data_IF_876490802427
#
_entry.id   IF_876490802427
#
_cell.length_a   1.000
_cell.length_b   1.000
_cell.length_c   1.000
_cell.angle_alpha   90.00
_cell.angle_beta   90.00
_cell.angle_gamma   90.00
#
_symmetry.space_group_name_H-M   'P 1'
#
loop_
_entity.id
_entity.type
_entity.pdbx_description
1 polymer ?
#
# COMPACT_ATOMS: atom_id res chain seq x y z
N UNK A 1 -4.01 35.32 27.83
CA UNK A 1 -3.93 35.67 26.33
C UNK A 1 -2.69 34.78 26.47
N UNK A 2 -2.37 33.34 26.19
CA UNK A 2 -1.29 32.81 25.71
C UNK A 2 0.14 33.41 25.26
N UNK A 3 1.16 33.92 26.08
CA UNK A 3 1.92 34.59 25.51
C UNK A 3 2.95 33.74 26.08
N UNK A 4 3.67 33.34 25.60
CA UNK A 4 5.26 32.25 25.70
C UNK A 4 4.71 30.90 25.69
N UNK A 5 4.04 30.57 24.95
CA UNK A 5 3.80 29.33 24.32
C UNK A 5 5.00 28.75 23.30
N UNK A 6 5.56 28.33 23.36
CA UNK A 6 6.38 27.84 22.27
C UNK A 6 5.83 26.87 21.39
N UNK A 7 5.84 26.81 20.07
CA UNK A 7 4.60 25.77 18.84
C UNK A 7 5.69 24.61 19.31
N UNK A 8 5.14 23.03 19.15
CA UNK A 8 5.41 22.27 19.48
C UNK A 8 6.22 22.00 18.28
N UNK A 9 7.71 21.64 18.69
CA UNK A 9 8.83 20.95 17.59
C UNK A 9 8.11 20.13 16.26
N UNK A 10 7.96 20.84 15.15
CA UNK A 10 7.40 20.56 14.14
C UNK A 10 8.18 18.93 13.19
N UNK A 11 9.31 19.08 13.98
CA UNK A 11 10.11 18.11 13.51
C UNK A 11 9.95 16.47 13.69
N UNK A 12 8.95 16.56 14.61
CA UNK A 12 7.75 14.89 15.37
C UNK A 12 6.96 14.58 14.24
N UNK A 13 6.63 16.02 13.56
CA UNK A 13 5.42 15.62 12.62
C UNK A 13 5.44 15.03 11.18
N UNK A 14 6.77 15.71 10.70
CA UNK A 14 7.73 15.49 9.89
C UNK A 14 7.99 13.59 9.89
N UNK A 15 8.55 13.12 10.77
CA UNK A 15 8.91 12.00 10.54
C UNK A 15 7.89 10.92 10.61
N UNK A 16 6.10 11.12 11.17
CA UNK A 16 5.51 10.28 11.19
C UNK A 16 4.76 9.68 9.43
N UNK A 17 4.88 8.09 9.65
CA UNK A 17 4.08 7.77 8.04
C UNK A 17 3.02 6.55 8.45
N UNK A 18 3.27 6.10 10.23
CA UNK A 18 2.25 4.88 10.19
C UNK A 18 0.69 5.34 11.08
N UNK A 19 -0.02 5.68 10.55
CA UNK A 19 -1.43 6.57 10.97
C UNK A 19 -2.36 4.89 11.57
N UNK A 20 -3.09 5.59 12.66
CA UNK A 20 -4.63 5.00 12.86
C UNK A 20 -5.54 5.50 12.11
N UNK A 21 -6.32 4.94 11.17
CA UNK A 21 -7.22 5.36 10.13
C UNK A 21 -8.11 6.08 11.08
N UNK A 22 -8.81 7.69 10.57
CA UNK A 22 -9.67 8.14 11.60
C UNK A 22 -11.19 7.35 11.91
N UNK A 23 -11.72 7.28 12.49
CA UNK A 23 -12.87 6.95 13.06
C UNK A 23 -14.11 6.98 12.19
N UNK A 24 -14.11 7.88 11.12
CA UNK A 24 -15.26 8.39 10.44
C UNK A 24 -14.91 7.73 8.76
N UNK A 25 -13.52 7.54 8.80
CA UNK A 25 -13.36 6.62 7.21
C UNK A 25 -13.35 4.68 8.05
N UNK A 26 -12.83 4.83 9.17
CA UNK A 26 -13.20 3.43 9.54
C UNK A 26 -14.11 2.57 9.11
N UNK A 27 -15.37 3.76 10.14
CA UNK A 27 -16.52 3.11 10.60
C UNK A 27 -17.24 1.85 9.39
N UNK A 28 -16.78 2.76 7.99
CA UNK A 28 -17.73 2.65 6.86
C UNK A 28 -17.56 0.91 6.46
N UNK A 29 -16.16 0.92 6.60
CA UNK A 29 -15.78 -0.53 6.41
C UNK A 29 -14.67 -1.19 7.29
N UNK A 30 -14.56 -1.64 8.55
CA UNK A 30 -13.80 -1.85 9.52
C UNK A 30 -12.70 -2.66 8.75
N UNK A 31 -13.24 -3.87 8.40
CA UNK A 31 -12.71 -5.22 8.21
C UNK A 31 -11.31 -5.11 7.03
N UNK A 32 -11.14 -3.65 6.25
CA UNK A 32 -10.48 -3.46 5.53
C UNK A 32 -9.50 -2.87 6.22
N UNK A 33 -8.94 -2.16 6.99
CA UNK A 33 -7.89 -1.92 8.03
C UNK A 33 -7.12 -2.58 9.00
N UNK A 34 -7.63 -4.11 9.27
CA UNK A 34 -7.63 -5.10 10.73
C UNK A 34 -7.26 -6.30 10.11
N UNK A 35 -5.69 -6.61 10.47
CA UNK A 35 -5.31 -7.30 9.78
C UNK A 35 -6.17 -9.00 10.14
N UNK A 36 -5.93 -10.12 9.18
CA UNK A 36 -6.56 -11.22 9.39
C UNK A 36 -6.36 -12.26 10.21
N UNK A 37 -4.94 -12.82 9.16
CA UNK A 37 -3.57 -13.50 9.99
C UNK A 37 -2.44 -12.93 9.88
N UNK A 38 -1.88 -12.17 9.91
CA UNK A 38 -0.76 -11.98 10.40
C UNK A 38 -0.72 -10.32 11.03
N UNK A 39 -0.01 -10.03 11.81
CA UNK A 39 0.52 -8.99 12.81
C UNK A 39 1.51 -8.47 12.47
N UNK A 40 1.78 -7.03 12.26
CA UNK A 40 3.05 -6.70 12.05
C UNK A 40 3.15 -5.05 12.53
N UNK A 41 4.19 -5.10 13.27
CA UNK A 41 4.41 -4.14 14.49
C UNK A 41 3.23 -3.93 15.41
N UNK A 42 3.84 -2.85 15.66
CA UNK A 42 2.61 -2.63 17.47
C UNK A 42 1.71 -2.43 17.65
N UNK A 43 0.85 -1.93 16.32
CA UNK A 43 -0.74 -1.86 17.01
C UNK A 43 -1.49 -2.96 16.86
N UNK A 44 -1.06 -3.84 16.06
CA UNK A 44 -1.76 -5.28 16.58
C UNK A 44 -1.48 -6.50 16.38
N UNK A 45 0.60 -6.54 17.36
CA UNK A 45 0.57 -7.53 18.01
C UNK A 45 -0.14 -8.19 18.76
N UNK A 46 0.43 -9.62 18.16
CA UNK A 46 -0.71 -10.74 19.57
C UNK A 46 -1.65 -11.02 18.99
N UNK A 47 -2.18 -10.74 17.86
CA UNK A 47 -3.49 -11.03 17.27
C UNK A 47 -3.26 -12.67 17.08
N UNK A 48 -2.66 -13.01 16.29
CA UNK A 48 -2.28 -14.74 15.47
C UNK A 48 -1.40 -15.59 16.54
N UNK A 49 -1.40 -16.16 17.41
CA UNK A 49 -0.14 -16.99 18.03
C UNK A 49 0.28 -17.94 17.22
N UNK A 50 -0.25 -19.20 15.95
CA UNK A 50 0.30 -19.71 15.44
C UNK A 50 1.13 -19.14 14.02
N UNK A 51 0.67 -17.74 13.55
CA UNK A 51 1.69 -16.90 12.92
C UNK A 51 2.81 -16.14 14.19
N UNK A 52 2.83 -16.12 14.83
CA UNK A 52 4.07 -15.47 15.78
C UNK A 52 4.89 -16.72 16.09
N UNK A 53 4.59 -18.25 15.95
CA UNK A 53 5.68 -19.27 15.75
C UNK A 53 6.19 -19.17 14.61
N UNK A 54 5.17 -18.99 13.77
CA UNK A 54 5.96 -19.01 12.07
C UNK A 54 7.17 -17.92 11.67
N UNK A 55 6.62 -16.89 12.35
CA UNK A 55 7.77 -15.72 12.44
C UNK A 55 9.26 -16.02 13.07
N UNK A 56 8.91 -16.51 14.31
CA UNK A 56 9.98 -16.99 14.87
C UNK A 56 11.08 -18.27 14.04
N UNK A 57 10.15 -19.25 12.73
CA UNK A 57 10.82 -19.82 12.00
C UNK A 57 11.83 -19.17 10.99
N UNK A 58 10.76 -18.23 10.33
CA UNK A 58 11.36 -17.36 9.95
C UNK A 58 12.51 -16.96 10.19
N UNK A 59 12.93 -15.96 11.34
CA UNK A 59 13.94 -15.58 11.98
C UNK A 59 14.81 -16.12 11.60
N UNK A 60 15.00 -17.61 12.43
CA UNK A 60 15.63 -18.64 11.93
C UNK A 60 16.29 -18.90 10.93
N UNK A 61 15.61 -18.81 10.14
CA UNK A 61 15.67 -19.09 8.69
C UNK A 61 16.61 -17.72 8.14
N UNK A 62 16.42 -16.55 8.80
CA UNK A 62 16.99 -15.17 7.81
C UNK A 62 18.69 -15.30 8.91
N UNK A 63 18.53 -15.70 10.21
CA UNK A 63 19.73 -15.58 10.82
C UNK A 63 20.68 -16.86 10.48
N UNK A 64 20.16 -18.07 9.86
CA UNK A 64 20.89 -19.49 9.58
C UNK A 64 21.18 -19.10 7.86
N UNK A 65 20.93 -18.02 7.14
CA UNK A 65 21.18 -17.74 5.98
C UNK A 65 22.04 -16.46 5.74
N UNK A 66 22.10 -15.39 6.68
CA UNK A 66 23.00 -14.31 6.71
C UNK A 66 24.37 -15.15 7.33
N UNK A 67 24.07 -16.17 8.20
CA UNK A 67 25.06 -16.36 9.44
C UNK A 67 25.90 -15.09 10.45
N UNK A 68 24.82 -14.03 10.42
CA UNK A 68 25.34 -12.99 11.35
C UNK A 68 25.01 -13.77 12.97
N UNK A 69 25.16 -12.88 13.94
CA UNK A 69 24.81 -13.06 15.09
C UNK A 69 22.73 -12.46 15.29
N UNK A 70 22.21 -12.93 16.07
CA UNK A 70 21.14 -12.30 16.63
C UNK A 70 21.61 -10.78 17.34
N UNK A 71 22.14 -10.81 17.93
CA UNK A 71 23.07 -9.34 18.42
C UNK A 71 23.20 -8.16 17.83
N UNK A 72 23.96 -8.57 16.39
CA UNK A 72 23.99 -7.38 15.16
C UNK A 72 22.63 -6.79 15.04
N UNK A 73 21.66 -7.56 14.86
CA UNK A 73 20.38 -7.09 14.48
C UNK A 73 19.78 -6.66 15.66
N UNK A 74 20.21 -6.95 17.07
CA UNK A 74 19.21 -6.40 18.07
C UNK A 74 19.82 -5.20 18.45
N UNK A 75 21.23 -4.73 18.42
CA UNK A 75 21.85 -3.74 18.49
C UNK A 75 21.28 -2.53 17.49
N UNK A 76 21.39 -3.25 15.81
CA UNK A 76 20.74 -1.93 15.40
C UNK A 76 19.63 -1.92 15.42
N UNK A 77 18.74 -2.24 16.10
CA UNK A 77 17.49 -1.90 15.89
C UNK A 77 17.00 -0.85 17.26
N UNK A 78 18.03 -1.47 18.51
CA UNK A 78 17.79 -0.56 19.34
C UNK A 78 18.36 0.88 19.15
N UNK A 79 19.65 1.02 18.44
CA UNK A 79 20.14 1.95 18.07
C UNK A 79 19.13 3.11 16.69
N UNK A 80 18.13 2.29 16.78
CA UNK A 80 17.14 3.03 16.31
C UNK A 80 15.37 3.00 16.34
N UNK A 81 15.69 3.08 17.38
CA UNK A 81 14.08 2.61 18.71
C UNK A 81 13.77 4.29 18.56
N UNK A 82 14.11 5.28 18.95
CA UNK A 82 13.29 6.32 18.98
C UNK A 82 13.12 7.14 17.42
N UNK A 83 13.60 6.64 16.18
CA UNK A 83 13.13 7.10 15.17
C UNK A 83 12.18 5.50 14.33
N UNK A 84 11.97 4.76 14.91
CA UNK A 84 11.15 4.12 14.79
C UNK A 84 9.54 4.34 15.38
N UNK A 85 10.03 4.53 16.80
CA UNK A 85 8.97 4.86 17.41
C UNK A 85 8.70 6.20 16.38
N UNK A 86 8.87 7.48 16.32
CA UNK A 86 8.34 8.50 15.73
C UNK A 86 7.92 8.00 14.32
N UNK A 87 8.04 7.40 13.60
CA UNK A 87 6.84 6.63 12.56
C UNK A 87 5.61 6.30 12.71
N UNK A 88 5.36 5.88 14.54
CA UNK A 88 3.80 5.76 14.71
C UNK A 88 2.69 6.98 14.95
N UNK A 89 2.02 6.95 14.70
CA UNK A 89 0.72 8.47 15.36
C UNK A 89 0.39 7.57 16.78
N UNK A 90 0.69 8.62 17.57
CA UNK A 90 0.54 8.09 18.63
C UNK A 90 1.01 7.53 20.16
N UNK A 91 0.73 6.91 20.73
CA UNK A 91 1.53 6.32 21.81
C UNK A 91 1.47 4.78 21.87
N UNK A 92 2.84 4.03 21.71
CA UNK A 92 2.98 2.61 21.84
C UNK A 92 3.34 2.24 23.19
N UNK A 93 2.32 1.42 23.58
CA UNK A 93 1.90 0.76 24.81
C UNK A 93 3.31 -0.30 25.45
N UNK A 94 3.86 -0.49 24.48
CA UNK A 94 4.79 -1.18 24.76
C UNK A 94 6.36 -0.91 25.29
N UNK A 95 6.96 -1.31 26.50
CA UNK A 95 8.30 -1.07 27.13
C UNK A 95 9.48 -1.05 25.69
N UNK A 96 10.41 -0.82 26.47
CA UNK A 96 11.67 -0.63 24.76
C UNK A 96 12.35 -2.12 24.96
N UNK A 97 12.40 -2.90 25.81
CA UNK A 97 12.40 -4.48 25.41
C UNK A 97 11.95 -5.42 24.30
N UNK A 98 9.86 -5.32 24.64
CA UNK A 98 9.00 -5.57 24.48
C UNK A 98 8.95 -4.82 22.68
N UNK A 99 9.31 -3.70 22.53
CA UNK A 99 8.75 -2.76 21.14
C UNK A 99 10.02 -3.63 20.58
N UNK A 100 11.17 -3.45 20.80
CA UNK A 100 12.26 -4.18 20.13
C UNK A 100 12.31 -5.47 19.77
N UNK A 101 11.71 -6.11 20.72
CA UNK A 101 11.42 -7.76 19.74
C UNK A 101 10.47 -7.92 18.62
N UNK A 102 9.19 -6.81 18.80
CA UNK A 102 8.34 -7.26 18.29
C UNK A 102 9.12 -6.52 16.57
N UNK A 103 9.45 -5.72 16.87
CA UNK A 103 9.77 -4.98 15.70
C UNK A 103 11.22 -6.48 15.06
N UNK A 104 11.86 -6.90 15.42
CA UNK A 104 12.76 -7.30 15.18
C UNK A 104 12.00 -8.45 14.62
N UNK A 105 11.57 -9.11 15.56
CA UNK A 105 10.61 -10.78 15.17
C UNK A 105 9.88 -10.55 13.74
N UNK A 106 9.44 -9.17 13.43
CA UNK A 106 8.38 -9.12 12.65
C UNK A 106 9.44 -8.42 10.94
N UNK A 107 10.69 -7.68 11.67
CA UNK A 107 11.19 -7.50 10.14
C UNK A 107 11.71 -8.36 9.75
N UNK A 108 12.20 -9.40 10.33
CA UNK A 108 13.18 -10.37 9.82
C UNK A 108 12.25 -11.75 9.32
N UNK A 109 11.13 -11.84 9.78
CA UNK A 109 9.94 -12.66 9.36
C UNK A 109 9.82 -11.71 7.42
N UNK A 110 9.71 -10.56 7.37
CA UNK A 110 9.18 -10.40 6.22
C UNK A 110 10.59 -10.43 5.12
N UNK A 111 11.27 -9.73 5.81
CA UNK A 111 12.58 -10.05 4.94
C UNK A 111 12.88 -11.33 4.73
N UNK A 112 12.80 -12.34 5.51
CA UNK A 112 13.03 -13.79 4.68
C UNK A 112 12.06 -14.51 4.15
N UNK A 113 11.23 -14.12 3.96
CA UNK A 113 9.70 -14.33 3.68
C UNK A 113 9.91 -13.86 1.82
N UNK A 114 10.20 -12.60 1.80
CA UNK A 114 10.55 -11.70 0.22
C UNK A 114 11.89 -12.24 -0.45
N UNK A 115 13.01 -12.94 0.60
CA UNK A 115 14.04 -13.55 -0.45
C UNK A 115 13.78 -14.68 -0.26
N UNK A 116 12.60 -15.82 0.31
CA UNK A 116 12.24 -17.33 -0.06
C UNK A 116 11.42 -16.67 -1.59
N UNK A 117 10.95 -15.66 -1.44
CA UNK A 117 9.83 -15.30 -2.89
C UNK A 117 10.61 -15.26 -4.01
N UNK A 118 11.70 -14.11 -3.69
CA UNK A 118 12.50 -14.15 -4.84
C UNK A 118 13.23 -15.03 -5.48
N UNK A 119 13.14 -16.27 -5.08
CA UNK A 119 13.95 -17.53 -4.93
C UNK A 119 13.04 -18.50 -5.34
N UNK A 120 11.61 -18.28 -5.33
CA UNK A 120 10.47 -19.18 -5.67
C UNK A 120 10.95 -20.64 -5.92
N UNK A 121 11.67 -20.90 -6.94
CA UNK A 121 11.72 -22.25 -7.47
C UNK A 121 12.75 -23.07 -6.07
N UNK A 122 12.91 -22.32 -5.56
CA UNK A 122 14.02 -23.45 -4.80
C UNK A 122 13.12 -23.90 -3.32
N UNK A 123 11.95 -22.72 -2.88
CA UNK A 123 11.11 -22.75 -1.67
C UNK A 123 9.47 -23.21 -2.21
N UNK A 124 9.31 -23.36 -3.10
CA UNK A 124 7.89 -23.70 -3.74
C UNK A 124 7.21 -25.01 -2.70
N UNK A 125 8.00 -25.72 -2.63
CA UNK A 125 7.78 -27.31 -2.23
C UNK A 125 8.44 -27.53 -0.59
N UNK A 126 8.45 -26.42 -0.28
CA UNK A 126 9.45 -26.76 1.43
C UNK A 126 8.97 -25.42 2.42
N UNK A 127 8.06 -24.45 1.92
CA UNK A 127 8.15 -23.38 2.53
C UNK A 127 6.06 -23.78 3.03
N UNK A 128 5.76 -23.99 4.20
CA UNK A 128 4.34 -23.99 4.27
C UNK A 128 3.45 -23.12 3.86
N UNK A 129 4.25 -21.36 3.62
CA UNK A 129 3.16 -20.51 3.50
C UNK A 129 3.15 -20.76 1.86
N UNK A 130 4.05 -20.87 1.02
CA UNK A 130 3.74 -21.21 0.02
C UNK A 130 3.02 -22.75 -1.40
N UNK A 131 2.94 -23.29 0.06
CA UNK A 131 1.95 -24.76 -0.05
C UNK A 131 0.71 -24.63 0.02
N UNK A 132 0.50 -23.27 0.39
CA UNK A 132 -1.25 -22.57 0.58
C UNK A 132 -1.11 -21.14 0.27
N UNK A 133 -1.40 -21.31 -1.18
CA UNK A 133 -1.62 -20.36 -1.75
C UNK A 133 -2.50 -18.68 -1.68
N UNK A 134 -4.02 -19.49 -0.74
CA UNK A 134 -4.58 -18.83 -0.07
C UNK A 134 -4.39 -18.09 1.34
N UNK A 135 -3.29 -18.55 1.92
CA UNK A 135 -2.55 -17.89 2.87
C UNK A 135 -1.71 -16.87 2.35
N UNK A 136 -1.12 -16.97 1.62
CA UNK A 136 -0.04 -16.16 1.04
C UNK A 136 -0.95 -15.12 0.40
N UNK A 137 -2.14 -15.28 -0.29
CA UNK A 137 -2.79 -13.91 -0.50
C UNK A 137 -3.55 -13.22 0.18
N UNK A 138 -3.67 -14.05 1.68
CA UNK A 138 -4.00 -13.28 2.72
C UNK A 138 -3.14 -12.53 3.44
N UNK A 139 -1.32 -12.95 3.71
CA UNK A 139 -1.04 -12.21 4.13
C UNK A 139 -0.46 -11.31 3.35
N UNK A 140 -0.84 -10.74 2.07
CA UNK A 140 -0.24 -9.96 1.49
C UNK A 140 -1.12 -9.21 1.56
N UNK A 141 -2.35 -9.20 1.83
CA UNK A 141 -3.56 -8.46 2.50
C UNK A 141 -2.98 -7.88 3.55
N UNK A 142 -2.71 -8.18 4.48
CA UNK A 142 -2.53 -7.68 5.92
C UNK A 142 -1.16 -6.74 5.18
N UNK A 143 -0.12 -7.72 4.62
CA UNK A 143 1.21 -6.07 4.20
C UNK A 143 0.63 -5.13 4.01
N UNK A 144 -0.48 -4.95 3.15
CA UNK A 144 -0.92 -3.56 2.67
C UNK A 144 -1.96 -2.77 3.59
N UNK A 145 -2.26 -3.40 5.13
CA UNK A 145 -3.00 -2.32 5.95
C UNK A 145 -1.93 -1.11 6.21
N UNK A 146 -2.19 -0.32 6.12
CA UNK A 146 -2.13 1.17 6.76
C UNK A 146 -1.42 1.50 8.06
N UNK A 147 -2.29 0.18 8.70
CA UNK A 147 -2.04 0.09 10.71
C UNK A 147 -1.53 -1.40 10.83
N UNK A 148 -0.44 -1.55 9.57
CA UNK A 148 0.16 -2.98 9.96
C UNK A 148 1.71 -2.94 9.27
N UNK A 149 2.47 -1.96 9.78
CA UNK A 149 3.12 -1.75 9.06
C UNK A 149 4.74 -1.50 9.80
N UNK A 150 5.67 -1.67 9.77
CA UNK A 150 6.93 -1.24 9.80
C UNK A 150 7.47 -0.04 9.06
N UNK A 151 8.34 1.18 9.20
CA UNK A 151 8.60 1.62 8.52
C UNK A 151 9.60 1.12 7.56
N UNK A 152 10.11 1.48 6.38
CA UNK A 152 10.50 0.25 5.70
C UNK A 152 12.21 0.96 5.72
N UNK A 153 12.54 1.54 6.02
CA UNK A 153 14.11 1.48 6.40
C UNK A 153 14.36 1.13 7.23
N UNK A 154 13.49 0.25 8.45
CA UNK A 154 14.00 -1.24 9.09
C UNK A 154 14.57 -1.99 8.37
N UNK A 155 13.79 -2.36 7.53
CA UNK A 155 14.15 -3.56 6.76
C UNK A 155 15.14 -3.19 6.25
N UNK A 156 15.48 -2.13 5.24
CA UNK A 156 16.58 -2.26 4.59
C UNK A 156 17.76 -2.08 5.65
N UNK A 157 17.77 -1.36 6.44
CA UNK A 157 18.75 -1.53 7.98
C UNK A 157 19.32 -2.50 8.56
N UNK A 158 18.36 -3.31 8.28
CA UNK A 158 18.52 -4.71 8.76
C UNK A 158 19.03 -5.93 7.53
N UNK A 159 18.60 -5.72 6.30
CA UNK A 159 18.71 -6.61 5.19
C UNK A 159 20.33 -6.38 4.78
N UNK A 160 21.17 -5.13 4.89
CA UNK A 160 22.18 -4.32 4.74
C UNK A 160 23.17 -4.80 5.70
N UNK A 161 22.81 -5.81 6.91
CA UNK A 161 23.62 -6.64 7.68
C UNK A 161 23.81 -7.69 7.01
N UNK A 162 22.97 -8.11 6.38
CA UNK A 162 23.37 -9.06 5.56
C UNK A 162 24.75 -9.49 4.61
N UNK A 163 24.84 -8.60 3.87
CA UNK A 163 25.83 -8.51 3.16
C UNK A 163 25.49 -8.74 1.63
N UNK A 164 24.09 -8.85 1.37
CA UNK A 164 23.81 -9.23 -0.10
C UNK A 164 24.03 -7.58 -0.87
N UNK A 165 23.96 -7.94 -2.59
CA UNK A 165 23.91 -7.05 -3.03
C UNK A 165 22.65 -6.29 -3.47
N UNK A 166 21.79 -7.08 -3.56
CA UNK A 166 20.46 -6.68 -3.95
C UNK A 166 19.70 -5.62 -3.53
N UNK A 167 18.80 -4.42 -4.04
CA UNK A 167 18.13 -3.79 -3.20
C UNK A 167 16.53 -4.63 -2.47
N UNK A 168 17.28 -4.50 -1.39
CA UNK A 168 15.98 -5.18 -0.54
C UNK A 168 14.53 -3.94 -1.26
N UNK A 169 14.62 -2.99 -1.74
CA UNK A 169 13.42 -2.49 -2.35
C UNK A 169 12.68 -3.12 -3.63
N UNK A 170 13.86 -3.55 -4.38
CA UNK A 170 13.74 -4.10 -5.63
C UNK A 170 13.18 -5.84 -5.44
N UNK A 171 13.49 -6.25 -4.34
CA UNK A 171 13.01 -7.44 -4.19
C UNK A 171 11.97 -7.59 -3.49
N UNK A 172 10.86 -6.47 -2.62
CA UNK A 172 10.01 -5.96 -2.18
C UNK A 172 9.16 -5.53 -3.16
N UNK A 173 9.74 -5.15 -4.40
CA UNK A 173 8.91 -4.75 -5.42
C UNK A 173 8.55 -5.44 -6.20
N UNK A 174 9.49 -6.88 -6.60
CA UNK A 174 8.85 -8.25 -7.09
C UNK A 174 7.81 -8.82 -6.33
N UNK A 175 7.88 -8.89 -5.06
CA UNK A 175 6.81 -9.40 -4.38
C UNK A 175 5.45 -9.17 -4.46
N UNK A 176 5.42 -7.32 -4.04
CA UNK A 176 3.85 -6.49 -4.58
C UNK A 176 3.81 -6.38 -6.19
N UNK A 177 4.43 -7.08 -6.88
CA UNK A 177 4.44 -6.94 -8.81
C UNK A 177 3.00 -6.94 -9.35
N UNK A 178 2.39 -8.41 -8.34
CA UNK A 178 1.02 -8.79 -8.98
C UNK A 178 0.38 -7.94 -8.70
N UNK A 179 0.30 -7.33 -7.67
CA UNK A 179 -0.65 -6.44 -6.69
C UNK A 179 -0.68 -4.90 -7.35
N UNK A 180 0.13 -4.81 -7.90
CA UNK A 180 0.90 -2.99 -7.76
C UNK A 180 0.37 -2.32 -9.30
N UNK A 181 -1.04 -1.44 -9.12
CA UNK A 181 -0.95 -0.86 -10.40
C UNK A 181 -0.18 0.01 -10.59
N UNK A 182 1.04 0.14 -9.99
CA UNK A 182 2.08 0.57 -10.70
C UNK A 182 2.99 -0.34 -11.55
N UNK A 183 3.89 -0.13 -12.35
CA UNK A 183 4.76 -1.54 -12.83
C UNK A 183 6.35 -0.72 -12.96
N UNK A 184 6.48 0.16 -12.24
CA UNK A 184 7.97 0.78 -12.39
C UNK A 184 8.00 0.91 -10.38
N UNK A 185 9.26 0.09 -10.14
CA UNK A 185 9.43 0.39 -8.65
C UNK A 185 10.32 1.70 -8.76
N UNK A 186 9.92 2.12 -7.50
CA UNK A 186 10.47 3.70 -7.40
C UNK A 186 12.25 4.31 -6.89
N UNK A 187 12.01 5.45 -7.86
CA UNK A 187 13.70 5.21 -7.05
C UNK A 187 14.02 5.94 -5.81
N UNK A 188 13.03 6.13 -4.88
CA UNK A 188 13.75 6.57 -3.56
C UNK A 188 12.87 5.50 -2.79
N UNK A 189 13.04 5.55 -1.33
CA UNK A 189 12.61 4.06 -1.13
C UNK A 189 11.31 4.85 -0.17
N UNK A 190 10.35 3.69 -0.09
CA UNK A 190 9.27 4.03 0.14
C UNK A 190 8.81 4.43 1.94
N UNK A 191 8.08 4.80 2.52
CA UNK A 191 8.16 4.96 4.14
C UNK A 191 7.28 3.62 4.63
N UNK A 192 6.91 3.01 3.87
CA UNK A 192 6.22 1.10 4.29
C UNK A 192 5.37 0.89 2.96
N UNK A 193 4.96 -0.40 3.21
CA UNK A 193 3.96 -0.96 2.19
C UNK A 193 3.10 -0.66 1.40
N UNK A 194 2.07 0.21 1.98
CA UNK A 194 0.97 1.06 1.29
C UNK A 194 1.82 2.41 0.52
N UNK A 195 2.88 2.99 0.80
CA UNK A 195 3.46 4.07 0.17
C UNK A 195 4.50 3.36 -0.64
N UNK A 196 4.80 2.17 -0.77
CA UNK A 196 5.77 1.64 -1.86
C UNK A 196 4.39 1.66 -3.20
N UNK A 197 3.36 0.96 -2.95
CA UNK A 197 2.19 0.90 -4.11
C UNK A 197 2.26 2.09 -4.41
N UNK A 198 1.52 3.39 -3.42
CA UNK A 198 1.24 4.68 -4.28
C UNK A 198 2.38 5.36 -4.59
N UNK A 199 4.11 5.09 -4.44
CA UNK A 199 4.69 5.93 -4.90
C UNK A 199 5.30 5.03 -6.51
N UNK A 200 4.83 3.91 -6.57
CA UNK A 200 4.91 2.95 -7.59
C UNK A 200 4.04 3.60 -8.74
N UNK A 201 2.95 3.56 -8.06
CA UNK A 201 1.18 4.35 -9.24
C UNK A 201 1.87 5.73 -9.82
N UNK A 202 2.47 6.64 -9.15
CA UNK A 202 2.80 7.68 -9.37
C UNK A 202 4.06 7.64 -9.98
N UNK A 203 5.62 6.90 -9.84
CA UNK A 203 6.50 6.28 -10.49
C UNK A 203 6.28 5.87 -11.64
N UNK A 204 4.88 4.99 -12.27
CA UNK A 204 4.82 4.81 -13.63
C UNK A 204 4.34 5.86 -14.39
N UNK A 205 4.16 6.98 -14.09
CA UNK A 205 2.94 8.12 -14.72
C UNK A 205 4.02 8.47 -15.72
N UNK A 206 3.59 8.83 -16.81
CA UNK A 206 4.45 8.90 -17.76
C UNK A 206 4.51 10.95 -18.10
N UNK A 207 2.80 11.27 -17.85
CA UNK A 207 2.18 12.36 -18.30
C UNK A 207 2.78 13.64 -17.15
N UNK A 208 3.53 12.99 -16.70
CA UNK A 208 4.23 14.27 -15.56
C UNK A 208 2.39 14.44 -14.71
N UNK A 209 2.98 14.96 -13.43
CA UNK A 209 1.81 15.57 -12.19
C UNK A 209 2.02 16.62 -12.51
N UNK A 210 0.79 17.86 -13.05
CA UNK A 210 1.33 18.99 -13.65
C UNK A 210 1.46 20.10 -11.94
N UNK A 211 1.55 20.98 -11.69
CA UNK A 211 1.68 21.39 -10.76
C UNK A 211 0.31 22.32 -10.18
N UNK A 212 -0.09 21.90 -8.93
CA UNK A 212 -1.52 22.07 -8.33
C UNK A 212 -1.99 23.64 -9.10
N UNK A 213 -2.36 24.06 -9.95
CA UNK A 213 -3.33 25.34 -10.12
C UNK A 213 -4.06 25.51 -8.55
N UNK A 214 -4.78 27.06 -8.67
CA UNK A 214 -5.21 27.23 -7.67
C UNK A 214 -6.59 26.90 -8.11
N UNK A 215 -7.32 26.28 -6.77
CA UNK A 215 -8.84 25.79 -6.61
C UNK A 215 -9.68 25.78 -7.75
N UNK A 216 -9.94 25.53 -8.78
CA UNK A 216 -10.88 24.46 -9.58
C UNK A 216 -10.98 23.54 -8.61
N UNK A 217 -12.12 23.89 -7.88
CA UNK A 217 -12.73 22.48 -7.67
C UNK A 217 -14.10 22.24 -8.23
N UNK A 218 -13.64 20.88 -9.56
CA UNK A 218 -14.60 20.20 -10.14
C UNK A 218 -15.57 19.45 -9.06
N UNK A 219 -16.59 19.97 -9.30
CA UNK A 219 -17.54 19.31 -8.15
C UNK A 219 -18.45 18.48 -9.03
N UNK A 220 -18.14 17.89 -9.82
CA UNK A 220 -19.17 16.79 -10.61
C UNK A 220 -18.61 17.03 -11.62
N UNK A 221 -18.61 15.45 -12.08
CA UNK A 221 -18.16 15.15 -13.68
C UNK A 221 -19.16 13.89 -13.71
N UNK A 222 -19.02 13.76 -15.24
CA UNK A 222 -20.70 13.10 -15.55
C UNK A 222 -19.81 10.97 -15.90
N UNK A 223 -21.38 10.64 -15.69
CA UNK A 223 -21.04 9.34 -16.03
C UNK A 223 -20.47 8.67 -16.96
N UNK A 224 -20.18 7.75 -17.43
CA UNK A 224 -19.39 7.06 -18.50
C UNK A 224 -20.68 7.02 -19.85
N UNK A 225 -22.03 7.16 -19.22
CA UNK A 225 -22.87 6.93 -20.22
C UNK A 225 -23.51 8.18 -20.63
N UNK A 226 -23.15 9.10 -19.84
CA UNK A 226 -23.41 10.72 -19.96
C UNK A 226 -22.78 11.39 -20.97
N UNK A 227 -21.39 11.26 -20.49
CA UNK A 227 -20.05 11.67 -21.52
C UNK A 227 -20.27 11.14 -22.77
N UNK A 228 -20.64 9.63 -22.94
CA UNK A 228 -20.83 8.84 -24.17
C UNK A 228 -22.40 10.24 -24.93
N UNK A 229 -23.49 10.05 -23.97
CA UNK A 229 -24.59 10.52 -25.18
C UNK A 229 -24.19 12.02 -25.52
N UNK A 230 -23.19 12.68 -25.02
CA UNK A 230 -23.06 14.14 -25.01
C UNK A 230 -21.80 13.39 -26.53
N UNK A 231 -21.69 12.33 -26.75
CA UNK A 231 -20.61 12.21 -27.90
C UNK A 231 -19.09 12.16 -27.57
N UNK A 232 -18.83 12.01 -26.05
CA UNK A 232 -17.57 11.15 -25.97
C UNK A 232 -17.12 9.93 -26.29
N UNK A 233 -15.79 9.69 -26.75
CA UNK A 233 -15.27 8.57 -26.93
C UNK A 233 -14.58 7.95 -26.01
N UNK A 234 -14.49 6.56 -25.76
CA UNK A 234 -13.73 5.66 -24.46
C UNK A 234 -12.89 5.07 -25.25
N UNK A 235 -11.36 5.15 -25.10
CA UNK A 235 -10.38 4.49 -25.83
C UNK A 235 -9.37 3.95 -24.53
N UNK A 236 -8.72 2.60 -24.63
CA UNK A 236 -7.74 2.36 -23.88
C UNK A 236 -6.64 3.11 -24.26
N UNK A 237 -6.02 3.48 -23.02
CA UNK A 237 -4.70 4.21 -23.28
C UNK A 237 -3.81 2.99 -23.35
N UNK A 238 -2.35 2.95 -24.20
CA UNK A 238 -1.50 1.92 -24.54
C UNK A 238 -0.45 2.15 -23.40
N UNK A 239 -0.40 3.21 -22.08
CA UNK A 239 0.50 3.31 -21.74
C UNK A 239 -0.20 2.55 -20.44
N UNK A 240 0.51 2.07 -19.26
CA UNK A 240 0.77 0.86 -18.80
C UNK A 240 0.20 1.66 -17.13
N UNK A 241 0.46 2.80 -17.32
CA UNK A 241 0.57 3.72 -16.10
C UNK A 241 -1.66 3.60 -15.41
N UNK A 242 -1.47 3.17 -14.25
CA UNK A 242 -2.99 3.50 -13.87
C UNK A 242 -3.63 4.78 -14.03
N UNK A 243 -2.59 5.85 -13.59
CA UNK A 243 -3.24 7.48 -13.65
C UNK A 243 -3.18 8.26 -14.97
N UNK A 244 -2.98 7.18 -16.47
CA UNK A 244 -2.55 7.93 -17.23
C UNK A 244 -3.57 8.11 -18.17
N UNK A 245 -4.54 9.04 -17.86
CA UNK A 245 -5.15 9.63 -18.84
C UNK A 245 -5.39 11.05 -19.15
N UNK A 246 -5.76 10.72 -21.12
CA UNK A 246 -5.88 11.98 -21.94
C UNK A 246 -6.69 12.20 -22.19
N UNK A 247 -6.95 13.15 -22.65
CA UNK A 247 -8.12 13.59 -23.36
C UNK A 247 -7.76 14.51 -24.69
N UNK A 248 -8.48 14.32 -25.86
CA UNK A 248 -8.09 14.30 -27.22
C UNK A 248 -9.04 15.58 -27.68
N UNK A 249 -8.64 16.40 -28.66
CA UNK A 249 -9.43 17.80 -29.23
C UNK A 249 -10.51 16.87 -30.05
N UNK A 250 -10.52 15.56 -30.05
CA UNK A 250 -11.04 14.79 -31.11
C UNK A 250 -12.70 14.15 -30.43
N UNK A 251 -12.66 14.87 -28.76
CA UNK A 251 -13.84 13.88 -27.96
C UNK A 251 -12.79 12.77 -27.79
N UNK A 252 -12.31 12.49 -27.61
CA UNK A 252 -11.70 10.95 -26.76
C UNK A 252 -10.84 11.03 -25.59
N UNK A 253 -11.83 10.41 -24.48
CA UNK A 253 -11.13 9.86 -23.56
C UNK A 253 -10.00 8.88 -23.36
N UNK A 254 -9.05 8.76 -23.47
CA UNK A 254 -8.41 7.78 -22.90
C UNK A 254 -7.48 7.37 -22.19
N UNK A 255 -7.55 6.38 -20.95
CA UNK A 255 -8.00 5.37 -20.04
C UNK A 255 -6.93 4.20 -20.21
N UNK A 256 -6.09 4.10 -18.52
CA UNK A 256 -5.64 2.76 -18.64
C UNK A 256 -6.79 1.71 -18.24
N UNK A 257 -6.15 0.43 -18.45
CA UNK A 257 -6.98 -0.54 -18.17
C UNK A 257 -7.25 -1.24 -16.52
N UNK A 258 -8.57 -0.83 -16.43
CA UNK A 258 -8.86 -1.10 -14.91
C UNK A 258 -9.27 -2.25 -14.88
N UNK A 259 -8.20 -3.20 -13.88
CA UNK A 259 -8.72 -4.23 -13.25
C UNK A 259 -9.42 -4.62 -11.89
N UNK A 260 -10.71 -4.71 -11.87
CA UNK A 260 -11.49 -4.97 -10.90
C UNK A 260 -11.34 -6.09 -10.06
N UNK A 261 -11.02 -6.24 -9.02
CA UNK A 261 -11.03 -7.70 -8.32
C UNK A 261 -11.81 -7.55 -6.61
N UNK A 262 -11.95 -8.43 -6.07
CA UNK A 262 -12.20 -8.33 -5.22
C UNK A 262 -11.60 -7.67 -3.46
N UNK A 263 -9.96 -7.47 -3.77
CA UNK A 263 -8.98 -6.78 -2.97
C UNK A 263 -9.18 -5.43 -3.46
N UNK A 264 -10.00 -4.80 -4.77
CA UNK A 264 -9.42 -3.18 -5.17
C UNK A 264 -9.73 -2.53 -3.91
N UNK A 265 -11.07 -2.46 -3.41
CA UNK A 265 -11.25 -1.86 -2.37
C UNK A 265 -10.60 -1.38 -1.13
N UNK A 266 -9.48 -2.83 -0.76
CA UNK A 266 -8.86 -2.49 -0.20
C UNK A 266 -7.78 -1.84 -0.08
N UNK A 267 -7.24 -2.06 -1.51
CA UNK A 267 -5.95 -1.04 -2.06
C UNK A 267 -6.46 0.24 -1.49
N UNK A 268 -7.16 0.94 -2.49
CA UNK A 268 -7.72 1.60 -2.53
C UNK A 268 -7.48 2.82 -1.28
N UNK A 269 -8.82 1.91 -0.40
CA UNK A 269 -9.17 2.48 1.15
C UNK A 269 -7.76 2.97 1.74
N UNK A 270 -6.46 1.86 2.10
CA UNK A 270 -5.96 2.14 2.75
C UNK A 270 -4.78 3.48 1.91
N UNK A 271 -4.43 3.17 1.10
CA UNK A 271 -3.61 4.50 0.07
C UNK A 271 -4.57 5.57 0.55
N UNK A 272 -5.64 6.18 0.26
CA UNK A 272 -6.15 6.52 0.36
C UNK A 272 -6.62 7.21 1.66
N UNK A 273 -6.62 6.74 2.86
CA UNK A 273 -6.18 6.63 4.02
C UNK A 273 -5.20 7.55 4.49
N UNK A 274 -3.92 6.63 3.98
CA UNK A 274 -2.55 7.29 4.06
C UNK A 274 -2.27 8.76 3.56
N UNK A 275 -2.63 9.56 1.95
CA UNK A 275 -2.89 10.53 1.44
C UNK A 275 -3.81 10.96 2.59
N UNK A 276 -4.51 10.89 3.15
CA UNK A 276 -5.74 11.76 3.60
C UNK A 276 -5.14 12.18 5.77
N UNK A 277 -4.33 11.40 5.75
CA UNK A 277 -3.32 11.21 6.76
C UNK A 277 -2.18 11.91 6.72
N UNK A 278 -1.38 11.64 5.85
CA UNK A 278 0.14 12.28 5.91
C UNK A 278 0.55 13.47 4.77
N UNK A 279 0.93 14.50 6.05
CA UNK A 279 0.70 16.11 5.46
C UNK A 279 1.73 16.04 4.41
N UNK A 280 2.62 15.72 3.87
CA UNK A 280 3.18 16.05 2.70
C UNK A 280 3.14 15.22 1.54
N UNK A 281 1.73 14.05 1.38
CA UNK A 281 1.38 13.68 0.53
C UNK A 281 0.58 14.55 -0.42
N UNK A 282 0.68 13.76 -1.29
CA UNK A 282 -0.24 14.35 -2.67
C UNK A 282 -1.46 13.44 -2.38
N UNK A 283 -2.58 13.74 -3.02
CA UNK A 283 -3.90 13.09 -2.76
C UNK A 283 -4.36 12.48 -4.02
N UNK A 284 -3.09 12.03 -4.84
CA UNK A 284 -3.27 11.34 -6.42
C UNK A 284 -4.27 10.58 -6.29
N UNK A 285 -4.06 9.40 -5.57
CA UNK A 285 -4.59 8.62 -6.01
C UNK A 285 -6.23 8.91 -5.28
N UNK A 286 -6.26 9.95 -4.69
CA UNK A 286 -7.84 9.71 -3.93
C UNK A 286 -8.50 10.94 -5.01
N UNK A 287 -7.95 11.35 -5.98
CA UNK A 287 -8.56 12.15 -6.87
C UNK A 287 -8.71 11.59 -8.29
N UNK A 288 -8.09 10.38 -8.60
CA UNK A 288 -7.79 9.30 -9.38
C UNK A 288 -9.21 8.62 -9.07
N UNK A 289 -9.09 8.03 -7.67
CA UNK A 289 -10.38 7.42 -7.53
C UNK A 289 -12.40 8.24 -7.21
N UNK A 290 -11.57 9.46 -7.10
CA UNK A 290 -13.26 10.47 -7.77
C UNK A 290 -13.39 10.15 -9.16
N UNK A 291 -12.24 10.60 -9.68
CA UNK A 291 -12.77 10.25 -11.15
C UNK A 291 -13.23 9.04 -11.87
N UNK A 292 -12.95 7.75 -10.73
CA UNK A 292 -13.44 6.47 -11.26
C UNK A 292 -14.96 6.62 -10.50
N UNK A 293 -15.04 7.36 -9.60
CA UNK A 293 -16.97 7.42 -8.99
C UNK A 293 -17.68 8.38 -10.15
N UNK A 294 -17.02 9.33 -10.39
CA UNK A 294 -18.25 9.76 -11.09
C UNK A 294 -18.18 9.14 -12.57
N UNK A 295 -17.25 8.16 -13.21
CA UNK A 295 -17.52 7.68 -14.46
C UNK A 295 -18.27 6.28 -14.31
N UNK A 296 -18.66 5.68 -13.01
CA UNK A 296 -18.84 4.46 -12.82
C UNK A 296 -19.92 4.29 -11.82
N UNK A 297 -20.88 5.17 -11.53
CA UNK A 297 -22.19 5.72 -11.34
C UNK A 297 -23.29 4.09 -11.40
N UNK A 298 -23.18 3.33 -12.56
CA UNK A 298 -24.29 2.53 -12.79
C UNK A 298 -24.19 1.34 -13.58
N UNK A 299 -24.75 0.43 -13.74
CA UNK A 299 -24.21 -0.97 -14.00
C UNK A 299 -24.12 -0.56 -15.42
N UNK A 300 -24.83 0.43 -16.19
CA UNK A 300 -24.75 0.63 -17.50
C UNK A 300 -23.40 1.30 -18.24
N UNK A 301 -22.59 2.27 -16.96
CA UNK A 301 -21.36 2.28 -16.98
C UNK A 301 -20.25 1.57 -16.84
N UNK A 302 -20.53 0.53 -15.96
CA UNK A 302 -19.80 -0.79 -15.96
C UNK A 302 -19.65 -1.19 -17.22
N UNK A 303 -20.49 -1.69 -17.79
CA UNK A 303 -20.75 -2.63 -19.09
C UNK A 303 -20.10 -1.69 -20.12
N UNK A 304 -20.88 -0.33 -20.47
CA UNK A 304 -19.50 0.48 -21.02
C UNK A 304 -18.31 0.35 -21.30
N UNK A 305 -17.38 0.25 -20.04
CA UNK A 305 -16.32 0.59 -19.73
C UNK A 305 -15.76 -0.76 -20.04
N UNK A 306 -16.41 -2.35 -19.96
CA UNK A 306 -15.71 -3.37 -20.12
C UNK A 306 -16.24 -3.23 -21.96
N UNK A 307 -17.15 -2.96 -22.37
CA UNK A 307 -16.99 -3.02 -23.62
C UNK A 307 -16.15 -2.27 -24.72
N UNK A 308 -15.33 -0.98 -24.07
CA UNK A 308 -14.67 -0.33 -24.66
C UNK A 308 -13.32 -1.40 -24.13
N UNK A 309 -13.24 -1.81 -23.49
CA UNK A 309 -11.95 -3.05 -23.01
C UNK A 309 -10.76 -1.77 -21.80
N UNK A 310 -11.82 -0.96 -21.36
CA UNK A 310 -10.84 -0.37 -20.30
C UNK A 310 -11.00 -1.12 -19.07
N UNK A 311 -12.45 -1.64 -18.47
CA UNK A 311 -12.56 -2.25 -17.27
C UNK A 311 -12.47 -3.73 -17.78
N UNK A 312 -11.86 -4.41 -16.73
CA UNK A 312 -11.85 -6.18 -16.35
C UNK A 312 -12.88 -6.29 -15.19
N UNK A 313 -13.84 -6.76 -15.28
CA UNK A 313 -14.80 -6.93 -13.90
C UNK A 313 -14.47 -8.82 -13.64
N UNK A 314 -13.20 -8.49 -12.48
CA UNK A 314 -13.26 -9.95 -11.81
C UNK A 314 -14.34 -10.27 -11.01
N UNK A 315 -14.98 -9.66 -10.38
CA UNK A 315 -15.75 -9.64 -9.63
C UNK A 315 -16.79 -10.84 -9.95
N UNK A 316 -17.40 -10.53 -11.07
CA UNK A 316 -18.40 -11.11 -12.31
C UNK A 316 -19.60 -10.80 -12.08
N UNK A 317 -20.26 -9.25 -11.28
CA UNK A 317 -21.16 -8.49 -10.87
C UNK A 317 -20.76 -7.12 -11.22
N UNK A 318 -21.48 -6.67 -12.15
CA UNK A 318 -21.42 -4.92 -12.64
C UNK A 318 -22.27 -4.02 -10.89
N UNK A 319 -23.23 -4.58 -10.15
CA UNK A 319 -23.01 -3.80 -9.15
C UNK A 319 -22.00 -3.73 -8.10
N UNK A 320 -21.40 -4.91 -7.85
CA UNK A 320 -20.87 -5.14 -7.14
C UNK A 320 -19.32 -3.97 -7.52
N UNK A 321 -19.39 -4.01 -8.92
CA UNK A 321 -18.09 -2.87 -9.07
C UNK A 321 -18.40 -1.40 -8.71
N UNK A 322 -19.82 -0.78 -9.08
CA UNK A 322 -20.18 0.04 -8.68
C UNK A 322 -20.05 0.50 -7.32
N UNK A 323 -20.86 -0.59 -6.57
CA UNK A 323 -20.74 -0.21 -5.33
C UNK A 323 -19.74 -0.42 -4.58
N UNK A 324 -18.64 -1.01 -5.41
CA UNK A 324 -17.30 -0.58 -4.96
C UNK A 324 -16.41 0.21 -4.97
N UNK A 325 -17.01 1.25 -6.04
CA UNK A 325 -16.63 2.28 -6.78
C UNK A 325 -16.93 3.49 -5.37
N UNK A 326 -18.06 3.40 -5.35
CA UNK A 326 -18.88 4.12 -4.99
C UNK A 326 -18.70 4.71 -3.66
N UNK A 327 -18.55 3.68 -2.64
CA UNK A 327 -18.21 3.22 -1.09
C UNK A 327 -16.93 3.83 -0.90
N UNK A 328 -15.71 4.45 -1.86
CA UNK A 328 -14.27 4.86 -1.46
C UNK A 328 -14.72 6.22 -1.28
N UNK A 329 -15.32 6.74 -1.78
CA UNK A 329 -15.96 7.98 -1.98
C UNK A 329 -16.74 8.81 -1.07
#
# INVERSE_FOLDING_TARGET
MLQNVQPPEMDEIFMQCIYKVPLNIREYNPKVYAPQIVSIGPYHHNSFGAMEELKLKYLKGFLNRTQQPIREFAVKIKELEETIRSCYEGTIKYDSDEFLEIILVDACFIIELFLRWNKLGDWMKKDPLFLQPMALEEILKDLLLLENQLPFFVFEQLYNLSGMNEKFLDITFNFFESKSLGNVCPRESPKHFTDLLRCSIISSSKLGLGKQEEDQVIKHVYSASQLMEAGLKFEVCPNKSFLDLTYSKHGVLSMPILNIHDNTELLFRNMMAYEHCHLSSTNIVTQYVVILDFLINTEKDVNILVDKKISVNWTGDANKVVTTINHLT
#
